data_IF_861529807577
#
_entry.id   IF_861529807577
#
_cell.length_a   1.000
_cell.length_b   1.000
_cell.length_c   1.000
_cell.angle_alpha   90.00
_cell.angle_beta   90.00
_cell.angle_gamma   90.00
#
_symmetry.space_group_name_H-M   'P 1'
#
loop_
_entity.id
_entity.type
_entity.pdbx_description
1 polymer ?
#
# COMPACT_ATOMS: atom_id res chain seq x y z
N UNK A 1 5.99 10.05 29.13
CA UNK A 1 5.81 11.22 27.84
C UNK A 1 5.13 10.47 27.17
N UNK A 2 4.23 11.83 26.70
CA UNK A 2 3.26 10.94 25.56
C UNK A 2 4.15 11.06 24.67
N UNK A 3 4.21 9.99 23.71
CA UNK A 3 4.76 9.29 22.56
C UNK A 3 3.89 10.38 21.82
N UNK A 4 4.42 11.43 21.64
CA UNK A 4 3.98 12.39 20.35
C UNK A 4 3.73 12.02 19.04
N UNK A 5 2.59 11.71 19.15
CA UNK A 5 2.35 10.73 18.15
C UNK A 5 1.23 12.00 17.13
N UNK A 6 2.42 12.11 15.86
CA UNK A 6 1.11 13.07 14.63
C UNK A 6 -0.05 12.76 14.44
N UNK A 7 -1.15 13.99 15.30
CA UNK A 7 -2.76 13.65 15.11
C UNK A 7 -3.35 13.18 16.41
N UNK A 8 -2.48 12.76 17.24
CA UNK A 8 -2.61 12.01 18.52
C UNK A 8 -2.93 10.73 17.95
N UNK A 9 -2.86 9.96 16.64
CA UNK A 9 -3.31 8.91 15.99
C UNK A 9 -2.01 7.50 15.99
N UNK A 10 -2.00 6.63 17.13
CA UNK A 10 -0.43 5.66 17.14
C UNK A 10 -0.19 4.77 16.00
N UNK A 11 -0.91 5.09 15.28
CA UNK A 11 -0.62 4.62 13.84
C UNK A 11 0.07 5.46 12.90
N UNK A 12 0.21 6.89 13.15
CA UNK A 12 0.99 7.36 12.56
C UNK A 12 2.59 7.67 12.60
N UNK A 13 3.86 7.36 11.46
CA UNK A 13 4.60 7.32 11.62
C UNK A 13 5.31 8.87 11.61
N UNK A 14 6.40 9.38 12.46
CA UNK A 14 7.20 10.08 12.34
C UNK A 14 7.01 11.05 10.79
N UNK A 15 7.08 12.61 10.65
CA UNK A 15 7.34 12.90 9.55
C UNK A 15 5.80 12.84 9.08
N UNK A 16 4.61 12.44 9.18
CA UNK A 16 3.32 12.52 8.93
C UNK A 16 3.16 14.01 9.14
N UNK A 17 2.51 14.62 7.85
CA UNK A 17 2.15 16.37 8.14
C UNK A 17 0.55 16.72 8.03
N UNK A 18 0.09 15.39 7.23
CA UNK A 18 -1.87 15.24 7.55
C UNK A 18 -2.29 14.17 8.31
N UNK A 19 -3.64 13.81 8.32
CA UNK A 19 -3.96 12.93 8.55
C UNK A 19 -4.18 11.54 7.73
N UNK A 20 -4.30 10.52 7.95
CA UNK A 20 -4.47 9.42 7.11
C UNK A 20 -5.75 9.53 6.29
N UNK A 21 -6.87 9.37 7.16
CA UNK A 21 -7.74 9.73 6.44
C UNK A 21 -7.88 10.64 4.82
N UNK A 22 -7.49 12.12 5.09
CA UNK A 22 -7.69 13.46 4.43
C UNK A 22 -6.53 12.85 3.02
N UNK A 23 -5.63 12.19 3.44
CA UNK A 23 -4.83 11.40 2.16
C UNK A 23 -5.49 10.73 1.41
N UNK A 24 -6.00 9.90 2.36
CA UNK A 24 -6.65 8.84 1.38
C UNK A 24 -8.12 8.87 1.14
N UNK A 25 -8.64 10.27 1.57
CA UNK A 25 -10.13 10.85 0.48
C UNK A 25 -9.05 12.09 -0.74
N UNK A 26 -8.26 12.28 -0.62
CA UNK A 26 -7.77 13.44 -1.73
C UNK A 26 -6.80 11.89 -3.07
N UNK A 27 -6.31 11.02 -2.67
CA UNK A 27 -6.01 9.79 -3.20
C UNK A 27 -7.38 8.61 -3.50
N UNK A 28 -8.68 9.38 -3.01
CA UNK A 28 -9.72 8.31 -3.40
C UNK A 28 -9.76 6.83 -3.44
N UNK A 29 -9.09 6.37 -2.40
CA UNK A 29 -8.41 5.08 -1.50
C UNK A 29 -9.26 5.09 -0.24
N UNK A 30 -9.07 3.79 -0.12
CA UNK A 30 -9.91 3.44 1.38
C UNK A 30 -8.35 2.09 2.16
N UNK A 31 -8.76 2.68 3.16
CA UNK A 31 -8.38 1.03 3.64
C UNK A 31 -9.15 0.06 3.55
N UNK A 32 -8.41 -1.63 3.28
CA UNK A 32 -9.33 -2.95 3.26
C UNK A 32 -10.46 -2.90 4.63
N UNK A 33 -11.06 -3.27 4.50
CA UNK A 33 -12.33 -3.76 5.88
C UNK A 33 -11.30 -4.56 6.80
N UNK A 34 -11.12 -4.24 8.05
CA UNK A 34 -10.39 -4.73 8.85
C UNK A 34 -8.64 -4.67 8.60
N UNK A 35 -7.80 -3.64 8.38
CA UNK A 35 -7.17 -3.59 8.14
C UNK A 35 -6.68 -3.53 9.16
N UNK A 36 -5.23 -4.24 9.97
CA UNK A 36 -4.71 -4.32 11.22
C UNK A 36 -3.01 -3.97 11.17
N UNK A 37 -2.64 -3.66 12.44
CA UNK A 37 -1.42 -3.48 12.20
C UNK A 37 -0.90 -2.01 11.79
N UNK A 38 -1.81 -1.05 11.41
CA UNK A 38 -1.48 -0.09 10.36
C UNK A 38 -0.43 0.84 10.66
N UNK A 39 0.59 1.10 9.81
CA UNK A 39 1.74 2.08 10.19
C UNK A 39 1.62 2.96 8.71
N UNK A 40 1.45 3.90 9.08
CA UNK A 40 1.25 4.61 8.16
C UNK A 40 2.43 6.49 7.73
N UNK A 41 2.76 6.56 7.09
CA UNK A 41 3.04 8.29 6.39
C UNK A 41 2.95 9.16 5.58
N UNK A 42 1.99 9.75 5.70
CA UNK A 42 1.76 11.21 4.85
C UNK A 42 2.18 12.02 4.61
N UNK A 43 2.14 12.81 3.20
CA UNK A 43 2.90 14.49 2.83
C UNK A 43 1.24 15.37 2.32
N UNK A 44 1.23 16.23 2.75
CA UNK A 44 0.46 17.19 2.27
C UNK A 44 1.02 17.59 0.72
N UNK A 45 2.17 17.28 0.83
CA UNK A 45 2.71 17.59 -0.93
C UNK A 45 3.37 15.85 -1.23
N UNK A 46 3.72 15.64 -2.35
CA UNK A 46 4.69 14.65 -2.64
C UNK A 46 6.16 14.98 -1.67
N UNK A 47 6.64 14.27 -0.99
CA UNK A 47 7.79 14.43 -0.05
C UNK A 47 9.15 13.85 -1.34
N UNK A 48 10.32 14.36 -0.57
CA UNK A 48 11.71 14.35 -1.47
C UNK A 48 11.97 12.44 -1.31
N UNK A 49 11.37 12.50 -3.19
CA UNK A 49 11.51 10.70 -3.61
C UNK A 49 10.21 10.56 -4.13
N UNK A 50 8.71 12.01 -4.11
CA UNK A 50 7.57 11.47 -5.08
C UNK A 50 6.45 11.11 -4.66
N UNK A 51 7.00 10.07 -2.89
CA UNK A 51 5.69 9.33 -2.33
C UNK A 51 5.07 10.46 -1.51
N UNK A 52 4.40 10.69 -1.52
CA UNK A 52 2.73 11.52 -1.21
C UNK A 52 1.57 10.03 0.49
N UNK A 53 1.88 8.91 0.21
CA UNK A 53 1.06 8.13 0.96
C UNK A 53 2.19 6.93 0.61
N UNK A 54 2.48 6.14 2.27
CA UNK A 54 2.72 4.69 2.43
C UNK A 54 2.12 4.38 3.44
N UNK A 55 1.38 2.91 2.99
CA UNK A 55 1.02 2.52 4.73
C UNK A 55 1.51 0.87 4.22
N UNK A 56 1.38 0.51 5.61
CA UNK A 56 1.27 -1.06 6.21
C UNK A 56 0.78 -1.23 6.70
N UNK A 57 0.22 -2.81 6.37
CA UNK A 57 -0.79 -3.01 7.18
C UNK A 57 -1.28 -4.71 7.02
N UNK A 58 -2.02 -4.83 7.98
CA UNK A 58 -1.90 -6.61 7.44
C UNK A 58 -3.67 -6.60 7.11
N UNK A 59 -4.02 -7.95 6.56
CA UNK A 59 -4.97 -8.08 5.76
C UNK A 59 -5.07 -9.21 5.84
N UNK A 60 -6.89 -9.89 6.05
CA UNK A 60 -7.56 -11.13 5.20
C UNK A 60 -7.62 -11.50 3.59
N UNK A 61 -6.91 -12.67 3.18
CA UNK A 61 -7.37 -12.76 1.70
C UNK A 61 -8.60 -12.30 1.27
N UNK A 62 -9.70 -12.34 1.55
CA UNK A 62 -11.58 -12.00 1.50
C UNK A 62 -11.31 -10.26 1.35
N UNK A 63 -10.95 -9.74 2.25
CA UNK A 63 -10.79 -8.44 2.36
C UNK A 63 -9.76 -7.76 1.43
N UNK A 64 -8.64 -8.16 0.87
CA UNK A 64 -7.92 -7.83 -0.11
C UNK A 64 -8.29 -8.14 -1.25
N UNK A 65 -9.12 -8.97 -1.76
CA UNK A 65 -9.98 -9.61 -3.27
C UNK A 65 -10.80 -8.72 -3.25
N UNK A 66 -11.71 -7.86 -1.76
CA UNK A 66 -12.76 -7.54 -2.48
C UNK A 66 -12.12 -5.84 -2.78
N UNK A 67 -11.43 -5.43 -1.78
CA UNK A 67 -10.44 -4.07 -2.30
C UNK A 67 -9.90 -3.98 -3.86
N UNK A 68 -8.94 -5.41 -4.01
CA UNK A 68 -8.80 -5.14 -5.84
C UNK A 68 -9.74 -4.96 -6.42
N UNK A 69 -10.91 -5.57 -6.57
CA UNK A 69 -12.00 -5.69 -7.29
C UNK A 69 -13.00 -4.18 -6.68
N UNK A 70 -12.86 -3.74 -6.14
CA UNK A 70 -13.63 -2.26 -5.97
C UNK A 70 -13.07 -1.39 -6.53
N UNK A 71 -11.44 -1.81 -6.21
CA UNK A 71 -10.73 -0.07 -6.86
C UNK A 71 -10.61 -0.82 -8.16
N UNK A 72 -10.82 -1.56 -8.75
CA UNK A 72 -10.46 -2.30 -10.06
C UNK A 72 -8.91 -2.25 -10.44
N UNK A 73 -8.57 -2.62 -9.34
CA UNK A 73 -6.83 -3.10 -9.72
C UNK A 73 -6.66 -4.67 -10.35
N UNK A 74 -7.73 -5.54 -10.02
CA UNK A 74 -7.58 -6.65 -10.42
C UNK A 74 -9.36 -6.82 -11.40
N UNK A 75 -9.20 -7.12 -12.27
CA UNK A 75 -10.24 -6.68 -12.90
C UNK A 75 -11.19 -8.36 -13.60
N UNK A 76 -12.92 -7.98 -13.10
CA UNK A 76 -13.51 -9.40 -13.25
C UNK A 76 -12.78 -10.38 -14.31
N UNK A 77 -12.89 -11.74 -14.35
CA UNK A 77 -11.95 -12.75 -14.65
C UNK A 77 -10.77 -13.19 -14.95
N UNK A 78 -9.70 -11.90 -14.46
CA UNK A 78 -8.59 -12.37 -13.95
C UNK A 78 -8.53 -13.33 -12.56
N UNK A 79 -8.50 -14.70 -12.92
CA UNK A 79 -8.53 -16.24 -12.08
C UNK A 79 -7.05 -15.61 -10.93
N UNK A 80 -5.56 -15.41 -11.50
CA UNK A 80 -4.46 -15.25 -10.70
C UNK A 80 -4.08 -14.15 -10.62
N UNK A 81 -3.30 -13.65 -9.75
CA UNK A 81 -2.46 -12.66 -9.58
C UNK A 81 -1.02 -12.69 -10.07
N UNK A 82 -0.56 -14.04 -10.63
CA UNK A 82 0.45 -14.39 -11.14
C UNK A 82 0.57 -14.64 -12.67
N UNK A 83 -0.29 -13.86 -13.90
CA UNK A 83 -0.44 -14.11 -14.63
C UNK A 83 0.41 -13.19 -15.86
N UNK A 84 1.61 -12.78 -15.35
CA UNK A 84 2.78 -11.66 -16.09
C UNK A 84 2.39 -10.83 -16.05
N UNK A 85 1.48 -10.00 -16.01
CA UNK A 85 0.57 -8.80 -15.67
C UNK A 85 1.55 -8.22 -14.28
N UNK A 86 1.88 -9.26 -13.47
CA UNK A 86 1.99 -8.52 -12.50
C UNK A 86 3.34 -9.01 -12.01
N UNK A 87 4.62 -8.21 -11.30
CA UNK A 87 5.64 -8.46 -11.10
C UNK A 87 5.65 -9.50 -10.10
N UNK A 88 6.35 -10.56 -9.66
CA UNK A 88 6.11 -11.54 -8.81
C UNK A 88 7.98 -11.56 -8.06
N UNK A 89 7.86 -11.46 -7.43
CA UNK A 89 9.42 -12.17 -6.36
C UNK A 89 9.50 -11.65 -4.84
N UNK A 90 10.56 -11.19 -4.65
CA UNK A 90 10.71 -11.05 -2.95
C UNK A 90 10.73 -9.44 -3.30
N UNK A 91 9.66 -9.11 -2.72
CA UNK A 91 9.40 -7.42 -3.51
C UNK A 91 9.64 -6.51 -2.03
N UNK A 92 10.65 -6.03 -2.09
CA UNK A 92 10.66 -5.17 -0.67
C UNK A 92 12.12 -4.30 -0.77
N UNK A 93 12.19 -2.82 -0.63
CA UNK A 93 13.02 -2.20 0.21
C UNK A 93 12.88 -1.65 1.56
N UNK A 94 13.92 -1.38 2.42
CA UNK A 94 13.23 -1.17 3.94
C UNK A 94 12.46 -0.32 4.05
N UNK A 95 10.77 -0.49 5.07
CA UNK A 95 9.64 0.59 4.93
C UNK A 95 10.19 1.34 5.45
N UNK A 96 11.47 1.72 6.15
CA UNK A 96 12.06 2.99 7.13
C UNK A 96 12.78 3.55 5.88
N UNK A 97 12.86 3.43 4.49
CA UNK A 97 13.28 4.65 2.98
C UNK A 97 11.91 4.74 2.86
N UNK A 98 11.08 4.49 3.01
CA UNK A 98 9.31 5.37 2.76
C UNK A 98 9.25 5.90 4.39
N UNK A 99 9.87 5.88 5.45
CA UNK A 99 9.57 6.84 6.14
C UNK A 99 8.72 5.90 7.64
N UNK A 100 7.90 4.61 7.06
CA UNK A 100 7.35 3.65 8.12
C UNK A 100 8.01 3.36 9.32
N UNK A 101 7.23 3.84 10.45
CA UNK A 101 7.91 3.50 11.59
C UNK A 101 7.67 1.85 12.49
N UNK A 102 7.81 1.71 13.55
CA UNK A 102 7.42 0.44 13.89
C UNK A 102 7.50 -1.13 13.97
N UNK A 103 9.20 -1.35 13.33
CA UNK A 103 9.32 -2.60 12.66
C UNK A 103 8.97 -3.07 11.63
N UNK A 104 8.46 -2.30 10.72
CA UNK A 104 7.33 -2.71 9.72
C UNK A 104 8.16 -3.31 8.78
N UNK A 105 7.59 -4.96 9.15
CA UNK A 105 8.61 -6.31 8.46
C UNK A 105 8.00 -5.82 6.93
N UNK A 106 10.11 -6.07 5.89
CA UNK A 106 9.90 -6.27 4.85
C UNK A 106 9.30 -7.63 4.18
N UNK A 107 8.46 -6.76 2.77
CA UNK A 107 7.99 -8.30 2.19
C UNK A 107 8.94 -9.04 1.75
N UNK A 108 10.01 -9.41 2.63
CA UNK A 108 11.04 -10.36 1.79
C UNK A 108 10.24 -12.00 2.10
N UNK A 109 9.23 -12.13 1.21
CA UNK A 109 8.41 -13.68 0.51
C UNK A 109 7.85 -13.61 -1.10
N UNK A 110 7.93 -14.33 -1.38
CA UNK A 110 7.04 -13.99 -2.67
C UNK A 110 5.74 -13.61 -2.66
N UNK A 111 5.65 -12.72 -3.38
CA UNK A 111 5.02 -11.44 -3.42
C UNK A 111 4.62 -11.17 -4.41
N UNK A 112 3.81 -10.36 -4.79
CA UNK A 112 2.94 -9.40 -6.32
C UNK A 112 2.93 -8.13 -5.76
N UNK A 113 3.77 -7.47 -6.75
CA UNK A 113 3.59 -6.21 -6.68
C UNK A 113 2.23 -5.64 -8.06
N UNK A 114 1.26 -5.03 -7.42
CA UNK A 114 0.14 -4.09 -8.34
C UNK A 114 0.30 -2.90 -8.68
N UNK A 115 1.04 -2.53 -9.71
CA UNK A 115 1.28 -0.95 -9.96
C UNK A 115 -0.07 -0.61 -10.88
N UNK A 116 -0.49 0.61 -10.73
CA UNK A 116 -2.20 1.00 -10.96
C UNK A 116 -1.78 2.44 -11.16
N UNK A 117 -1.90 3.23 -12.39
CA UNK A 117 -1.91 4.63 -12.95
C UNK A 117 -3.07 5.22 -12.39
N UNK A 118 -3.26 6.52 -12.34
CA UNK A 118 -4.79 6.85 -11.59
C UNK A 118 -4.31 8.48 -11.63
N UNK A 119 -5.36 9.46 -11.96
CA UNK A 119 -5.04 10.86 -11.88
C UNK A 119 -5.47 11.32 -10.43
N UNK A 120 -4.91 12.33 -10.02
CA UNK A 120 -5.18 12.43 -8.73
C UNK A 120 -5.86 14.25 -9.33
N UNK A 121 -6.11 14.61 -7.74
CA UNK A 121 -7.07 15.91 -7.69
C UNK A 121 -6.84 16.97 -8.60
N UNK A 122 -5.42 17.00 -8.72
CA UNK A 122 -4.91 18.49 -9.08
C UNK A 122 -4.67 17.97 -10.97
N UNK A 123 -5.32 16.74 -11.67
CA UNK A 123 -5.05 16.25 -12.70
C UNK A 123 -3.69 15.66 -12.61
N UNK A 124 -2.70 15.68 -11.98
CA UNK A 124 -1.53 15.13 -12.41
C UNK A 124 -1.68 13.35 -12.29
N UNK A 125 -0.47 12.58 -13.00
CA UNK A 125 -0.82 11.26 -12.89
C UNK A 125 0.01 10.42 -11.67
N UNK A 126 -0.55 9.72 -11.00
CA UNK A 126 -0.19 9.12 -9.74
C UNK A 126 -0.38 7.60 -9.72
N UNK A 127 0.84 6.83 -9.34
CA UNK A 127 1.36 5.39 -9.12
C UNK A 127 1.08 5.39 -8.38
N UNK A 128 -0.23 4.04 -7.96
CA UNK A 128 -0.23 3.30 -6.65
C UNK A 128 0.41 2.13 -6.84
N UNK A 129 1.52 1.95 -6.25
CA UNK A 129 1.90 0.12 -6.18
C UNK A 129 1.27 -0.34 -4.83
N UNK A 130 1.08 -1.43 -4.76
CA UNK A 130 0.52 -2.56 -3.67
C UNK A 130 1.66 -4.01 -3.85
N UNK A 131 1.88 -4.24 -2.81
CA UNK A 131 2.97 -5.30 -2.75
C UNK A 131 2.07 -6.34 -1.60
N UNK A 132 1.71 -7.31 -2.30
CA UNK A 132 0.82 -8.53 -1.15
C UNK A 132 1.61 -10.09 -1.34
N UNK A 133 1.94 -10.23 -0.15
CA UNK A 133 2.69 -11.95 0.47
C UNK A 133 1.11 -12.68 -0.93
N UNK A 134 1.84 -13.42 -1.33
CA UNK A 134 1.26 -14.83 -2.26
C UNK A 134 1.74 -16.25 -0.83
N UNK A 135 0.62 -17.27 -1.45
CA UNK A 135 0.89 -18.07 -0.91
C UNK A 135 1.70 -18.95 -1.65
N UNK A 136 2.97 -19.30 -0.56
CA UNK A 136 4.12 -20.01 -1.92
C UNK A 136 4.04 -21.55 -2.16
N UNK A 137 3.61 -22.49 -1.67
CA UNK A 137 2.28 -23.53 -1.83
C UNK A 137 1.63 -23.25 -3.19
N UNK A 138 1.24 -22.38 -3.38
CA UNK A 138 0.16 -22.19 -4.52
C UNK A 138 0.70 -21.80 -5.49
N UNK A 139 1.21 -22.20 -7.15
CA UNK A 139 1.20 -21.85 -7.74
C UNK A 139 0.70 -21.29 -8.36
N UNK A 140 -0.57 -21.19 -8.32
CA UNK A 140 -1.77 -20.33 -9.12
C UNK A 140 -1.92 -18.67 -8.37
N UNK A 141 -1.16 -18.54 -7.33
CA UNK A 141 -0.48 -17.19 -6.95
C UNK A 141 -1.85 -16.14 -5.90
N UNK A 142 -2.61 -17.69 -5.26
CA UNK A 142 -3.57 -17.30 -3.98
C UNK A 142 -2.77 -16.31 -3.36
N UNK A 143 -3.65 -14.95 -2.49
CA UNK A 143 -3.42 -14.69 -1.46
C UNK A 143 -3.25 -15.24 -0.15
N UNK A 144 -2.34 -15.02 0.71
CA UNK A 144 -2.28 -15.83 1.61
C UNK A 144 -3.50 -15.18 2.37
N UNK A 145 -4.36 -16.52 3.67
CA UNK A 145 -5.27 -16.34 4.20
C UNK A 145 -5.50 -14.99 5.48
N UNK A 146 -3.40 -14.82 5.52
CA UNK A 146 -3.58 -13.32 6.46
C UNK A 146 -2.41 -13.11 5.42
N UNK A 147 -2.27 -11.79 5.03
CA UNK A 147 -1.05 -10.94 4.25
C UNK A 147 -0.71 -9.90 4.55
N UNK A 148 0.49 -9.59 4.54
CA UNK A 148 1.03 -8.16 4.80
C UNK A 148 1.03 -7.61 3.74
N UNK A 149 0.67 -6.50 3.45
CA UNK A 149 0.33 -5.43 3.03
C UNK A 149 1.28 -4.30 2.65
N UNK A 150 1.80 -3.70 1.70
CA UNK A 150 3.02 -2.33 1.48
C UNK A 150 1.67 -1.90 0.18
N UNK A 151 1.23 -0.57 0.73
CA UNK A 151 0.83 0.49 -0.39
C UNK A 151 1.14 1.70 -0.21
N UNK A 152 1.50 1.85 -1.61
CA UNK A 152 2.76 3.39 -1.46
C UNK A 152 1.78 4.19 -3.20
N UNK A 153 1.70 5.40 -2.76
CA UNK A 153 1.18 6.46 -3.68
C UNK A 153 2.43 7.15 -4.31
N UNK A 154 2.57 7.36 -5.45
CA UNK A 154 4.00 8.28 -5.47
C UNK A 154 3.09 8.86 -6.71
N UNK A 155 3.30 10.62 -6.77
CA UNK A 155 3.12 11.29 -7.71
C UNK A 155 4.50 10.96 -9.02
N UNK A 156 3.76 10.81 -10.39
CA UNK A 156 4.52 10.75 -11.17
C UNK A 156 5.21 12.12 -11.67
N UNK A 157 6.15 12.26 -11.14
CA UNK A 157 7.16 13.41 -11.77
C UNK A 157 6.93 13.22 -13.51
N UNK A 158 6.37 14.31 -13.73
CA UNK A 158 6.47 14.70 -15.48
C UNK A 158 7.88 15.09 -15.91
N UNK A 159 8.63 13.90 -16.35
CA UNK A 159 9.72 14.14 -16.97
C UNK A 159 9.73 14.81 -18.58
#
# INVERSE_FOLDING_TARGET
>A
MDEGHSFGDARACEGSDVPLQQELDVVRLALPAGAESVHYVTHSTAAAGGVRLAVAFRSTSQAMQAYLRENKIVTEGQRNLNDGRFEVGDVGGAPSSLGLCGNVAQIQAPAVLIDKQRVGLDGQEEIVDIALQLNPADMAGSIRPTTSVLLTVTESSRS
#
